data_IF_779472296867
#
_entry.id   IF_779472296867
#
_cell.length_a   1.000
_cell.length_b   1.000
_cell.length_c   1.000
_cell.angle_alpha   90.00
_cell.angle_beta   90.00
_cell.angle_gamma   90.00
#
_symmetry.space_group_name_H-M   'P 1'
#
loop_
_entity.id
_entity.type
_entity.pdbx_description
1 polymer ?
#
# COMPACT_ATOMS: atom_id res chain seq x y z
N UNK A 1 6.92 -9.87 -26.35
CA UNK A 1 7.74 -9.40 -24.99
C UNK A 1 6.68 -10.07 -23.87
N UNK A 2 7.00 -10.75 -22.88
CA UNK A 2 6.43 -10.67 -22.26
C UNK A 2 6.16 -9.77 -20.98
N UNK A 3 4.99 -9.51 -20.84
CA UNK A 3 3.91 -8.63 -19.90
C UNK A 3 4.39 -8.56 -18.50
N UNK A 4 5.38 -7.74 -17.83
CA UNK A 4 6.01 -7.88 -16.65
C UNK A 4 4.67 -7.58 -15.80
N UNK A 5 4.67 -9.03 -15.32
CA UNK A 5 3.09 -8.78 -14.52
C UNK A 5 3.47 -7.89 -13.18
N UNK A 6 3.30 -6.23 -13.28
CA UNK A 6 3.76 -6.00 -12.03
C UNK A 6 3.04 -6.23 -10.61
N UNK A 7 3.68 -6.16 -9.45
CA UNK A 7 2.71 -6.84 -7.95
C UNK A 7 2.62 -5.44 -7.28
N UNK A 8 1.41 -5.75 -6.50
CA UNK A 8 1.23 -4.84 -5.19
C UNK A 8 1.55 -5.75 -4.16
N UNK A 9 1.33 -4.89 -3.26
CA UNK A 9 0.79 -5.42 -1.76
C UNK A 9 0.38 -4.39 -0.81
N UNK A 10 -0.42 -5.13 0.00
CA UNK A 10 -0.89 -4.48 1.31
C UNK A 10 -0.33 -5.07 2.69
N UNK A 11 0.44 -4.15 3.49
CA UNK A 11 0.60 -4.94 4.77
C UNK A 11 -0.25 -3.83 5.68
N UNK A 12 -0.65 -4.93 6.71
CA UNK A 12 -1.22 -4.86 7.64
C UNK A 12 -0.58 -4.44 8.84
N UNK A 13 -0.22 -3.21 9.69
CA UNK A 13 0.63 -3.21 10.29
C UNK A 13 0.35 -2.56 11.60
N UNK A 14 0.34 -3.07 12.72
CA UNK A 14 -0.10 -2.96 14.02
C UNK A 14 1.14 -2.39 14.63
N UNK A 15 2.00 -1.01 14.84
CA UNK A 15 2.87 -0.44 15.39
C UNK A 15 2.54 0.33 16.14
N UNK A 16 2.88 1.46 16.62
CA UNK A 16 2.26 2.53 17.49
C UNK A 16 0.58 2.69 17.49
N UNK A 17 0.32 2.73 16.08
CA UNK A 17 -1.31 2.82 15.35
C UNK A 17 -1.09 1.52 14.86
N UNK A 18 -2.58 1.28 14.67
CA UNK A 18 -2.80 0.68 13.58
C UNK A 18 -2.75 1.07 11.77
N UNK A 19 -2.11 0.43 11.04
CA UNK A 19 -2.01 1.38 9.47
C UNK A 19 -1.74 -0.05 8.49
N UNK A 20 -2.02 0.72 7.47
CA UNK A 20 -1.59 0.10 6.31
C UNK A 20 -0.48 0.51 5.30
N UNK A 21 0.51 -0.48 5.23
CA UNK A 21 1.68 -0.16 4.06
C UNK A 21 1.05 -0.48 2.59
N UNK A 22 0.31 0.49 1.82
CA UNK A 22 0.44 0.41 0.43
C UNK A 22 1.71 0.61 -0.26
N UNK A 23 1.72 -1.16 -1.09
CA UNK A 23 3.22 -0.75 -2.15
C UNK A 23 2.91 -1.18 -3.60
N UNK A 24 3.20 -0.53 -4.14
CA UNK A 24 3.69 -0.95 -6.34
C UNK A 24 5.15 -1.36 -6.54
N UNK A 25 5.03 -2.21 -6.79
CA UNK A 25 6.53 -2.85 -7.83
C UNK A 25 6.82 -1.76 -9.04
N UNK A 26 7.57 -0.92 -9.04
CA UNK A 26 7.31 0.08 -9.87
C UNK A 26 9.53 -0.02 -9.77
N UNK A 27 10.17 0.28 -11.48
CA UNK A 27 11.30 0.44 -11.16
C UNK A 27 12.49 -0.43 -10.58
N UNK A 28 11.67 -1.94 -10.20
CA UNK A 28 12.88 -2.69 -9.28
C UNK A 28 12.72 -2.16 -7.74
N UNK A 29 11.61 -1.62 -7.37
CA UNK A 29 11.56 -1.25 -5.99
C UNK A 29 9.99 -1.10 -5.48
N UNK A 30 9.97 -1.00 -3.98
CA UNK A 30 8.12 -1.04 -3.60
C UNK A 30 8.27 0.81 -3.56
N UNK A 31 7.43 0.81 -4.28
CA UNK A 31 7.27 2.03 -3.79
C UNK A 31 5.73 2.43 -3.02
N UNK A 32 5.85 3.06 -1.85
CA UNK A 32 5.69 2.95 -0.53
C UNK A 32 4.81 3.88 0.11
N UNK A 33 3.44 3.61 0.70
CA UNK A 33 2.79 5.00 1.40
C UNK A 33 2.05 3.63 2.67
N UNK A 34 2.12 4.78 3.80
CA UNK A 34 1.16 4.64 4.80
C UNK A 34 -0.08 4.97 4.93
N UNK A 35 -1.03 4.25 5.17
CA UNK A 35 -2.50 4.40 5.12
C UNK A 35 -3.05 4.14 6.04
N UNK A 36 -3.46 5.45 7.78
CA UNK A 36 -3.91 4.98 8.31
C UNK A 36 -5.13 4.81 8.53
N UNK A 37 -6.38 4.66 8.09
CA UNK A 37 -7.09 4.37 7.61
C UNK A 37 -7.50 2.86 6.94
N UNK A 38 -6.47 3.02 6.11
CA UNK A 38 -6.53 1.67 5.40
C UNK A 38 -7.15 1.84 4.01
N UNK A 39 -7.14 1.02 2.88
CA UNK A 39 -7.49 1.32 1.43
C UNK A 39 -9.18 0.76 1.72
N UNK A 40 -10.05 2.17 0.86
CA UNK A 40 -11.45 1.71 0.57
C UNK A 40 -11.94 1.67 -0.91
N UNK A 41 -12.83 0.21 -0.88
CA UNK A 41 -13.71 0.20 -2.32
C UNK A 41 -14.91 1.60 -2.57
N UNK A 42 -15.06 2.22 -1.33
CA UNK A 42 -16.12 3.26 -1.89
C UNK A 42 -15.43 4.32 -2.52
N UNK A 43 -15.29 4.44 -3.62
CA UNK A 43 -15.13 6.07 -4.54
C UNK A 43 -15.65 7.41 -3.84
N UNK A 44 -16.56 7.19 -2.90
CA UNK A 44 -16.43 8.48 -1.98
C UNK A 44 -15.08 8.62 -0.44
N UNK A 45 -14.44 7.79 -0.67
CA UNK A 45 -13.50 7.69 0.04
C UNK A 45 -12.21 8.38 -0.11
N UNK A 46 -12.11 9.49 0.47
CA UNK A 46 -10.22 9.61 -0.07
C UNK A 46 -9.86 9.20 1.07
N UNK A 47 -8.62 8.57 0.74
CA UNK A 47 -8.17 8.19 2.00
C UNK A 47 -6.59 8.72 1.64
N UNK A 48 -6.00 8.92 2.69
CA UNK A 48 -5.02 9.95 2.80
C UNK A 48 -3.36 8.39 3.09
N UNK A 49 -2.65 8.51 1.86
CA UNK A 49 -1.50 8.01 1.84
C UNK A 49 -0.18 8.67 1.95
N UNK A 50 0.16 8.59 3.07
CA UNK A 50 1.53 8.90 3.23
C UNK A 50 3.02 8.65 2.49
N UNK A 51 3.53 8.89 2.02
CA UNK A 51 4.92 8.32 1.11
C UNK A 51 5.41 8.34 2.15
N UNK A 52 6.34 6.86 2.30
CA UNK A 52 7.83 6.60 3.16
C UNK A 52 8.46 6.05 1.96
N UNK A 53 9.84 5.69 2.55
CA UNK A 53 10.81 5.07 2.06
C UNK A 53 10.70 3.96 1.17
N UNK A 54 10.86 3.41 0.05
CA UNK A 54 10.88 2.68 -1.16
C UNK A 54 11.41 1.17 -0.56
N UNK A 55 11.01 0.21 -0.20
CA UNK A 55 11.25 -0.79 0.06
C UNK A 55 11.67 -2.03 -1.05
N UNK A 56 12.61 -2.92 -0.42
CA UNK A 56 13.48 -3.96 -1.41
C UNK A 56 12.11 -4.91 -1.87
N UNK A 57 12.43 -5.80 -2.98
CA UNK A 57 11.11 -6.68 -3.43
C UNK A 57 11.26 -7.42 -2.93
N UNK A 58 12.00 -8.00 -1.85
CA UNK A 58 12.03 -9.25 -1.38
C UNK A 58 11.25 -9.15 0.10
N UNK A 59 10.71 -7.81 0.25
CA UNK A 59 9.62 -7.77 1.29
C UNK A 59 8.48 -7.47 1.07
N UNK A 60 8.14 -7.98 0.40
CA UNK A 60 6.81 -7.95 -0.59
C UNK A 60 5.29 -9.28 -0.24
N UNK A 61 6.53 -10.10 0.45
CA UNK A 61 5.98 -11.68 1.02
C UNK A 61 5.84 -11.47 2.65
N UNK A 62 6.51 -10.11 3.12
CA UNK A 62 6.95 -10.48 4.42
C UNK A 62 5.92 -10.43 5.64
N UNK A 63 5.70 -11.38 6.50
CA UNK A 63 5.19 -11.56 7.67
C UNK A 63 5.71 -11.59 8.86
N UNK A 64 5.68 -11.03 9.86
CA UNK A 64 6.39 -11.21 11.15
C UNK A 64 5.44 -10.08 12.12
N UNK A 65 6.32 -10.65 13.29
CA UNK A 65 6.26 -9.44 14.50
C UNK A 65 7.84 -9.03 14.36
N UNK A 66 7.81 -7.48 14.33
CA UNK A 66 9.39 -6.72 14.12
C UNK A 66 9.57 -6.44 15.60
N UNK A 67 10.35 -6.79 15.97
CA UNK A 67 10.51 -6.78 17.70
C UNK A 67 10.81 -4.81 17.99
N UNK A 68 10.32 -5.02 19.50
CA UNK A 68 10.72 -3.64 20.13
C UNK A 68 12.02 -3.44 19.86
N UNK A 69 12.68 -2.06 20.14
CA UNK A 69 13.49 -1.23 19.61
C UNK A 69 13.50 -0.75 18.05
N UNK A 70 12.79 -1.21 17.03
CA UNK A 70 13.29 -1.55 15.83
C UNK A 70 11.99 0.06 15.00
N UNK A 71 12.40 0.18 13.64
CA UNK A 71 11.58 0.62 12.95
C UNK A 71 9.88 -0.10 12.78
N UNK A 72 9.16 0.33 13.33
CA UNK A 72 8.21 -0.41 13.04
C UNK A 72 7.86 -1.52 13.42
N UNK A 73 8.07 -1.64 15.00
CA UNK A 73 7.77 -2.60 16.04
C UNK A 73 6.37 -3.21 16.28
N UNK A 74 6.21 -4.27 15.72
CA UNK A 74 4.97 -4.39 15.66
C UNK A 74 4.79 -5.69 14.97
N UNK A 75 3.79 -6.43 15.42
CA UNK A 75 2.91 -7.25 13.79
C UNK A 75 2.81 -6.66 12.33
N UNK A 76 3.28 -7.56 11.88
CA UNK A 76 3.07 -7.15 10.28
C UNK A 76 2.21 -8.35 9.76
N UNK A 77 1.53 -8.22 8.58
CA UNK A 77 0.66 -9.29 7.50
C UNK A 77 0.26 -9.10 6.36
N UNK A 78 0.21 -9.67 5.13
CA UNK A 78 0.24 -8.85 3.93
C UNK A 78 -1.43 -9.41 4.29
N UNK A 79 -2.05 -8.04 4.08
CA UNK A 79 -3.40 -7.74 4.10
C UNK A 79 -4.18 -8.64 2.63
N UNK A 80 -3.31 -8.03 1.60
CA UNK A 80 -3.75 -8.51 0.41
C UNK A 80 -2.25 -8.06 -0.35
N UNK A 81 -2.73 -8.63 -2.12
CA UNK A 81 -1.48 -9.20 -2.38
C UNK A 81 -1.66 -9.55 -3.94
N UNK A 82 -1.72 -9.13 -4.86
CA UNK A 82 -1.87 -9.52 -6.01
C UNK A 82 -0.66 -8.92 -7.35
N UNK A 83 -1.73 -8.57 -8.85
CA UNK A 83 -1.14 -7.94 -9.75
C UNK A 83 -1.51 -6.43 -9.70
N UNK A 84 -0.49 -5.31 -10.40
CA UNK A 84 -1.15 -4.19 -10.83
C UNK A 84 -1.15 -3.91 -12.09
N UNK A 85 -1.57 -2.73 -12.90
CA UNK A 85 -1.71 -2.49 -14.04
C UNK A 85 -1.92 -0.81 -14.19
N UNK A 86 -0.90 -0.23 -14.69
CA UNK A 86 -0.90 1.33 -14.56
C UNK A 86 -1.60 1.54 -15.76
N UNK A 87 -2.40 2.40 -15.54
CA UNK A 87 -3.52 3.05 -16.59
C UNK A 87 -3.19 4.07 -17.36
N UNK A 88 -3.23 4.41 -18.14
CA UNK A 88 -2.93 5.93 -18.95
C UNK A 88 -1.54 5.79 -19.04
N UNK A 89 -0.76 5.01 -18.69
CA UNK A 89 1.02 5.57 -19.19
C UNK A 89 1.70 4.23 -19.23
N UNK A 90 2.69 3.88 -19.78
CA UNK A 90 3.48 2.95 -19.72
C UNK A 90 4.91 3.13 -19.43
N UNK A 91 4.81 4.61 -18.27
CA UNK A 91 5.83 4.84 -17.69
C UNK A 91 4.98 5.31 -16.01
N UNK A 92 4.40 4.46 -14.86
CA UNK A 92 4.36 4.28 -13.78
C UNK A 92 5.27 5.21 -13.19
N UNK A 93 6.47 5.48 -13.04
CA UNK A 93 7.75 6.11 -12.77
C UNK A 93 7.33 7.88 -12.91
N UNK A 94 7.78 8.02 -13.84
CA UNK A 94 7.08 8.84 -14.59
C UNK A 94 6.00 9.76 -13.86
N UNK A 95 5.10 9.16 -14.71
CA UNK A 95 3.61 9.60 -13.69
C UNK A 95 3.69 10.13 -11.86
N UNK A 96 4.25 8.84 -11.51
CA UNK A 96 4.07 9.41 -9.97
C UNK A 96 5.01 10.59 -9.81
N UNK A 97 6.38 10.99 -10.21
CA UNK A 97 7.11 11.75 -10.13
C UNK A 97 6.42 13.09 -10.43
N UNK A 98 5.12 13.39 -11.31
CA UNK A 98 4.48 14.00 -11.56
C UNK A 98 3.07 14.58 -10.83
N UNK A 99 3.33 13.72 -10.02
CA UNK A 99 2.01 13.94 -9.00
C UNK A 99 1.15 12.64 -8.90
N UNK A 100 0.74 11.74 -10.05
CA UNK A 100 -0.63 11.16 -9.85
C UNK A 100 -0.22 10.01 -11.05
N UNK A 101 -0.87 9.12 -10.68
CA UNK A 101 -0.74 7.50 -10.91
C UNK A 101 -2.26 6.70 -10.85
N UNK A 102 -2.91 6.67 -12.44
CA UNK A 102 -4.24 5.39 -12.49
C UNK A 102 -3.70 4.00 -12.48
N UNK A 103 -4.05 3.32 -11.52
CA UNK A 103 -4.11 2.02 -12.12
C UNK A 103 -4.73 0.85 -11.80
N UNK A 104 -4.82 -0.57 -11.80
CA UNK A 104 -5.91 -1.47 -11.99
C UNK A 104 -5.57 -2.11 -11.13
N UNK A 105 -5.97 -2.57 -9.81
CA UNK A 105 -5.82 -4.24 -8.89
C UNK A 105 -6.38 -5.11 -9.16
N UNK A 106 -5.93 -6.19 -8.86
CA UNK A 106 -5.57 -7.41 -9.26
C UNK A 106 -5.74 -8.57 -7.99
N UNK A 107 -6.53 -8.11 -6.69
CA UNK A 107 -6.29 -8.40 -5.72
C UNK A 107 -7.02 -9.51 -5.46
N UNK A 108 -7.16 -10.14 -3.68
CA UNK A 108 -8.15 -10.69 -3.72
C UNK A 108 -9.37 -10.00 -2.93
N UNK A 109 -8.97 -9.07 -2.04
CA UNK A 109 -9.68 -7.73 -1.72
C UNK A 109 -10.15 -6.61 -2.71
N UNK A 110 -8.89 -6.11 -2.67
CA UNK A 110 -8.58 -4.75 -3.54
C UNK A 110 -8.80 -5.48 -5.14
N UNK A 111 -9.97 -4.94 -5.67
CA UNK A 111 -9.78 -5.28 -7.26
C UNK A 111 -10.75 -3.72 -7.93
N UNK A 112 -10.55 -3.70 -8.89
CA UNK A 112 -10.70 -2.60 -9.80
C UNK A 112 -9.41 -1.98 -10.42
N UNK A 113 -10.40 -0.59 -10.90
CA UNK A 113 -9.38 1.16 -10.47
C UNK A 113 -9.14 2.06 -10.09
N UNK A 114 -8.16 2.10 -9.39
CA UNK A 114 -7.35 3.53 -8.33
C UNK A 114 -6.79 4.59 -8.56
N UNK A 115 -6.98 5.20 -7.78
CA UNK A 115 -5.48 6.62 -8.41
C UNK A 115 -5.32 6.64 -7.21
N UNK A 116 -3.66 7.53 -7.50
CA UNK A 116 -3.15 7.92 -6.05
C UNK A 116 -2.67 9.52 -7.32
N UNK A 117 -2.88 10.35 -6.09
CA UNK A 117 -3.01 12.09 -6.84
C UNK A 117 -2.16 12.18 -5.59
N UNK A 118 -1.25 13.39 -5.24
CA UNK A 118 -0.34 14.24 -4.63
C UNK A 118 -0.86 15.52 -4.54
N UNK A 119 -0.67 15.76 -2.87
CA UNK A 119 -1.31 16.73 -2.31
C UNK A 119 -0.35 18.07 -2.27
N UNK A 120 -0.29 18.41 -3.45
CA UNK A 120 1.12 19.59 -3.90
C UNK A 120 1.10 20.93 -3.61
N UNK A 121 0.44 21.20 -3.16
CA UNK A 121 -0.60 22.85 -3.12
C UNK A 121 -1.15 22.94 -1.84
N UNK A 122 -1.34 21.45 -0.66
CA UNK A 122 -1.54 22.75 0.17
C UNK A 122 -0.87 23.21 1.39
N UNK A 123 -1.12 24.43 2.29
CA UNK A 123 -0.13 25.17 2.64
C UNK A 123 0.53 24.38 3.80
N UNK A 124 1.18 23.64 3.99
CA UNK A 124 2.26 23.13 5.19
C UNK A 124 2.86 21.78 4.29
N UNK A 125 2.12 21.30 3.02
CA UNK A 125 2.41 20.39 2.76
C UNK A 125 3.89 19.83 2.22
N UNK A 126 4.42 18.88 3.12
CA UNK A 126 5.74 18.37 3.15
C UNK A 126 6.31 17.61 1.77
N UNK A 127 4.73 17.66 0.72
CA UNK A 127 5.01 17.33 -0.56
C UNK A 127 4.67 14.80 -0.09
N UNK A 128 4.75 14.56 0.54
CA UNK A 128 4.39 13.38 1.24
C UNK A 128 3.19 13.05 1.25
N UNK A 129 2.39 13.80 1.12
CA UNK A 129 0.95 13.51 1.28
C UNK A 129 -0.06 13.49 0.23
N UNK A 130 -0.78 12.18 -0.13
CA UNK A 130 -1.19 11.52 -1.34
C UNK A 130 -2.68 11.37 -0.61
N UNK A 131 -3.26 11.21 -1.65
CA UNK A 131 -4.51 10.68 -1.32
C UNK A 131 -4.88 9.06 -2.63
N UNK A 132 -5.20 7.95 -1.74
CA UNK A 132 -5.67 7.01 -2.64
C UNK A 132 -7.20 6.99 -2.78
N UNK A 133 -7.66 7.08 -3.52
CA UNK A 133 -9.47 6.76 -4.35
C UNK A 133 -9.29 5.76 -4.96
N UNK A 134 -10.64 5.27 -4.64
CA UNK A 134 -11.17 3.96 -5.76
C UNK A 134 -11.69 4.70 -7.09
N UNK A 135 -11.78 4.57 -8.12
CA UNK A 135 -12.75 4.76 -9.09
C UNK A 135 -13.80 4.39 -9.20
N UNK A 136 -15.04 4.27 -9.90
CA UNK A 136 -16.33 3.73 -10.09
C UNK A 136 -15.69 2.97 -10.97
N UNK A 137 -16.39 1.57 -10.44
CA UNK A 137 -16.38 0.82 -11.47
C UNK A 137 -17.09 -0.38 -10.97
N UNK A 138 -17.11 -1.62 -11.48
CA UNK A 138 -17.98 -2.88 -10.83
C UNK A 138 -17.26 -3.37 -10.24
N UNK A 139 -16.36 -3.25 -9.40
CA UNK A 139 -15.72 -3.68 -8.17
C UNK A 139 -15.89 -2.84 -6.67
N UNK A 140 -16.30 -1.09 -7.54
CA UNK A 140 -16.99 -0.59 -6.55
C UNK A 140 -17.64 -0.89 -5.62
N UNK A 141 -17.83 -0.56 -4.12
CA UNK A 141 -18.92 -0.85 -2.89
C UNK A 141 -19.01 0.13 -2.05
N UNK A 142 -20.23 0.70 -2.47
CA UNK A 142 -20.24 2.31 -1.24
C UNK A 142 -20.83 1.57 0.31
N UNK A 143 -20.04 2.65 1.20
CA UNK A 143 -20.11 1.76 2.23
C UNK A 143 -19.14 1.31 2.94
N UNK A 144 -17.82 1.08 2.10
CA UNK A 144 -17.14 -0.24 2.85
C UNK A 144 -16.16 0.15 4.14
N UNK A 145 -16.12 -0.90 4.40
CA UNK A 145 -15.27 -1.37 5.68
C UNK A 145 -13.90 -1.80 6.17
N UNK A 146 -12.61 -1.20 6.02
CA UNK A 146 -11.86 -2.11 6.02
C UNK A 146 -11.40 -3.44 7.49
N UNK A 147 -11.62 -4.35 6.76
CA UNK A 147 -11.91 -5.75 7.77
C UNK A 147 -10.07 -6.02 8.15
N UNK A 148 -9.71 -6.37 9.19
CA UNK A 148 -8.44 -6.71 9.58
C UNK A 148 -8.58 -7.91 9.96
N UNK A 149 -7.24 -7.96 9.34
CA UNK A 149 -6.32 -9.34 8.97
C UNK A 149 -5.50 -10.23 9.94
N UNK A 150 -5.35 -9.00 11.28
CA UNK A 150 -4.89 -9.23 12.28
C UNK A 150 -5.48 -10.07 13.21
N UNK A 151 -6.22 -11.06 12.94
CA UNK A 151 -7.10 -11.85 14.12
C UNK A 151 -6.13 -12.59 14.81
N UNK A 152 -6.58 -12.74 16.51
CA UNK A 152 -6.04 -13.56 17.03
C UNK A 152 -5.39 -14.70 16.69
N UNK A 153 -6.35 -15.69 15.94
CA UNK A 153 -5.21 -17.24 15.15
C UNK A 153 -4.03 -16.42 14.23
N UNK A 154 -4.40 -15.20 13.70
CA UNK A 154 -3.39 -14.96 12.56
C UNK A 154 -2.08 -14.61 13.87
N UNK A 155 -2.04 -14.00 14.76
CA UNK A 155 -1.02 -13.39 15.64
C UNK A 155 -0.22 -14.88 16.43
N UNK A 156 -0.91 -15.61 16.29
CA UNK A 156 0.23 -17.00 17.25
C UNK A 156 0.83 -17.46 15.93
N UNK A 157 0.58 -17.09 14.31
CA UNK A 157 1.18 -17.73 13.75
C UNK A 157 2.68 -17.36 13.52
N UNK A 158 2.98 -16.20 13.84
CA UNK A 158 3.82 -15.30 13.12
C UNK A 158 4.90 -15.68 14.06
N UNK A 159 6.36 -15.19 13.66
CA UNK A 159 7.47 -15.16 14.48
C UNK A 159 8.19 -13.96 14.49
N UNK A 160 8.75 -13.87 15.04
CA UNK A 160 9.45 -12.38 15.40
C UNK A 160 10.81 -12.30 14.75
N UNK A 161 10.82 -11.35 13.58
CA UNK A 161 11.44 -11.08 12.39
C UNK A 161 11.75 -9.49 11.84
N UNK A 162 13.48 -9.39 12.48
CA UNK A 162 13.96 -8.17 11.71
C UNK A 162 13.74 -8.19 10.15
N UNK A 163 13.11 -7.22 9.50
CA UNK A 163 12.43 -6.73 8.31
C UNK A 163 14.12 -6.68 7.60
N UNK A 164 14.14 -7.08 6.51
CA UNK A 164 15.52 -6.93 5.22
C UNK A 164 15.66 -5.66 5.26
N UNK A 165 14.84 -4.53 5.39
CA UNK A 165 15.15 -2.85 5.63
C UNK A 165 15.28 -2.16 6.61
N UNK A 166 16.75 -2.26 7.47
CA UNK A 166 16.43 -1.60 8.23
C UNK A 166 17.03 0.20 7.79
N UNK A 167 15.73 0.98 8.02
CA UNK A 167 15.97 2.34 7.53
C UNK A 167 16.65 2.68 8.68
N UNK A 168 17.59 3.26 8.55
CA UNK A 168 18.67 3.94 9.63
C UNK A 168 17.92 5.48 9.57
#
# INVERSE_FOLDING_TARGET
MAEKTLRFVVHEHRSKRLHYDFRLEINGVLKSWAIPKGPSLDPADKRLAVMVPDHPLEYIDFEAVIPEGHYGAGPVVVWDTGAFVPLDTDDPESSLKNGKLGFELKGKKLKGAFALAQMKHLPRSTGKEWLLMKKKDAHAKDGYEVKSSLTPARLKTLKTKVPPCETE
#
